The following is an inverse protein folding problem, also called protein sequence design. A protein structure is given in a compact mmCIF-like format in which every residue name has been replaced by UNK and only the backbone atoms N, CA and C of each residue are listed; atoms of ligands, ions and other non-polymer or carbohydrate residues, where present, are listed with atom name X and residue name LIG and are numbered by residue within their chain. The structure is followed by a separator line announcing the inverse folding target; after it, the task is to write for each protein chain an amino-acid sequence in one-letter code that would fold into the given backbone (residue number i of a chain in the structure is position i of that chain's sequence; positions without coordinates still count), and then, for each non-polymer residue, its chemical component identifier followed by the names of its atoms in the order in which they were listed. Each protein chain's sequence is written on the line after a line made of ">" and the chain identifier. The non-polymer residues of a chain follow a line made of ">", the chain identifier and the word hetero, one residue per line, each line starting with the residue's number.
data_IF_936144017801
#
_entry.id   IF_936144017801
#
_cell.length_a   1.000
_cell.length_b   1.000
_cell.length_c   1.000
_cell.angle_alpha   90.00
_cell.angle_beta   90.00
_cell.angle_gamma   90.00
#
_symmetry.space_group_name_H-M   'P 1'
#
loop_
_entity.id
_entity.type
_entity.pdbx_description
1 polymer ?
#
# COMPACT_ATOMS: atom_id res chain seq x y z
N UNK A 1 -9.60 -19.46 10.38
CA UNK A 1 -10.14 -18.45 10.22
C UNK A 1 -10.59 -17.45 11.83
N UNK A 2 -9.85 -16.78 12.23
CA UNK A 2 -10.53 -16.24 12.69
C UNK A 2 -11.13 -14.93 12.12
N UNK A 3 -12.47 -15.31 13.09
CA UNK A 3 -13.57 -14.37 12.62
C UNK A 3 -13.99 -13.78 13.75
N UNK A 4 -13.31 -12.58 13.20
CA UNK A 4 -13.42 -11.26 13.98
C UNK A 4 -14.77 -10.78 14.23
N UNK A 5 -15.56 -10.08 15.45
CA UNK A 5 -16.35 -10.00 15.92
C UNK A 5 -17.37 -9.01 14.99
N UNK A 6 -16.47 -8.92 14.19
CA UNK A 6 -16.67 -7.04 13.57
C UNK A 6 -17.15 -7.26 12.03
N UNK A 7 -16.12 -8.92 11.80
CA UNK A 7 -16.31 -9.15 10.21
C UNK A 7 -18.33 -8.57 9.20
N UNK A 8 -19.23 -8.91 10.17
CA UNK A 8 -20.25 -8.53 9.52
C UNK A 8 -20.70 -7.16 9.67
N UNK A 9 -19.72 -6.26 10.48
CA UNK A 9 -20.05 -4.63 10.86
C UNK A 9 -20.68 -4.21 9.61
N UNK A 10 -22.18 -3.22 9.47
CA UNK A 10 -22.82 -2.30 9.15
C UNK A 10 -23.25 -1.58 10.25
N UNK A 11 -22.30 -0.18 9.52
CA UNK A 11 -23.06 1.43 10.73
C UNK A 11 -22.20 2.06 10.34
N UNK A 12 -22.11 3.23 11.19
CA UNK A 12 -21.50 4.65 10.66
C UNK A 12 -20.03 4.11 10.76
N UNK A 13 -19.04 5.46 10.54
CA UNK A 13 -17.47 4.75 10.18
C UNK A 13 -17.08 4.89 11.70
N UNK A 14 -16.26 3.73 11.49
CA UNK A 14 -14.98 3.54 12.92
C UNK A 14 -14.61 5.24 13.50
N UNK A 15 -14.68 5.29 14.59
CA UNK A 15 -14.24 6.39 15.07
C UNK A 15 -12.86 6.53 14.96
N UNK A 16 -12.61 8.21 14.53
CA UNK A 16 -11.52 8.46 13.75
C UNK A 16 -9.86 7.91 14.75
N UNK A 17 -9.68 7.56 16.18
CA UNK A 17 -8.48 7.22 16.61
C UNK A 17 -8.42 6.14 15.63
N UNK A 18 -9.14 5.34 15.16
CA UNK A 18 -8.99 4.04 14.55
C UNK A 18 -7.66 4.26 12.96
N UNK A 19 -7.97 5.50 13.15
CA UNK A 19 -7.60 5.99 11.61
C UNK A 19 -5.67 6.57 11.99
N UNK A 20 -5.12 6.62 13.47
CA UNK A 20 -4.05 6.76 13.20
C UNK A 20 -3.42 8.31 13.39
N UNK A 21 -4.96 9.52 13.27
CA UNK A 21 -4.59 10.74 12.77
C UNK A 21 -2.94 11.70 13.77
N UNK A 22 -2.41 10.78 14.70
CA UNK A 22 -1.53 11.37 15.38
C UNK A 22 0.03 11.10 15.06
N UNK A 23 -0.31 9.77 13.83
CA UNK A 23 0.71 9.44 13.17
C UNK A 23 1.01 10.30 11.96
N UNK A 24 -0.10 11.23 11.72
CA UNK A 24 -0.15 11.58 10.27
C UNK A 24 0.57 13.04 10.45
N UNK A 25 1.12 13.65 9.17
CA UNK A 25 1.37 14.78 8.76
C UNK A 25 0.99 16.05 9.11
N UNK A 26 0.77 17.34 9.42
CA UNK A 26 -0.13 17.97 10.09
C UNK A 26 -1.54 18.40 8.71
N UNK A 27 -0.46 18.65 8.19
CA UNK A 27 -1.49 18.82 6.74
C UNK A 27 -2.05 17.30 6.11
N UNK A 28 -1.75 16.57 6.73
CA UNK A 28 -2.89 15.41 5.92
C UNK A 28 -3.36 15.01 7.44
N UNK A 29 -3.54 15.23 8.58
CA UNK A 29 -4.11 15.42 9.68
C UNK A 29 -5.75 16.33 9.42
N UNK A 30 -4.96 17.68 9.05
CA UNK A 30 -6.07 18.44 8.44
C UNK A 30 -7.08 18.12 7.41
N UNK A 31 -6.36 17.52 6.51
CA UNK A 31 -7.38 16.94 5.29
C UNK A 31 -8.02 15.35 5.63
N UNK A 32 -7.80 14.38 6.56
CA UNK A 32 -8.29 13.49 7.14
C UNK A 32 -9.42 14.14 8.14
N UNK A 33 -9.21 15.15 8.79
CA UNK A 33 -10.21 15.32 9.79
C UNK A 33 -11.67 16.38 8.94
N UNK A 34 -11.07 17.20 7.85
CA UNK A 34 -12.22 17.17 6.81
C UNK A 34 -13.12 16.31 6.48
N UNK A 35 -12.17 15.12 6.00
CA UNK A 35 -12.96 14.28 5.39
C UNK A 35 -13.71 13.72 6.24
N UNK A 36 -13.28 13.14 7.50
CA UNK A 36 -13.88 12.36 8.40
C UNK A 36 -15.08 13.03 9.06
N UNK A 37 -15.17 14.32 9.23
CA UNK A 37 -16.02 15.11 9.77
C UNK A 37 -17.32 14.93 8.62
N UNK A 38 -17.36 15.01 7.27
CA UNK A 38 -18.22 14.89 6.10
C UNK A 38 -18.60 13.67 6.27
N UNK A 39 -18.27 13.00 6.54
CA UNK A 39 -18.45 11.33 6.14
C UNK A 39 -18.82 10.14 7.20
N UNK A 40 -18.47 10.86 9.06
CA UNK A 40 -18.49 9.94 9.85
C UNK A 40 -19.77 9.16 10.21
N UNK A 41 -21.05 10.01 9.46
CA UNK A 41 -22.16 9.43 9.52
C UNK A 41 -23.00 8.68 8.16
N UNK A 42 -22.15 8.57 7.22
CA UNK A 42 -22.34 7.79 6.18
C UNK A 42 -22.13 6.04 6.76
N UNK A 43 -23.23 5.53 5.43
CA UNK A 43 -23.30 3.86 5.91
C UNK A 43 -22.07 3.20 5.10
N UNK A 44 -20.94 2.44 6.60
CA UNK A 44 -20.06 1.51 6.59
C UNK A 44 -20.55 0.15 6.76
N UNK A 45 -20.07 -0.28 5.46
CA UNK A 45 -20.58 -1.79 5.76
C UNK A 45 -18.90 -2.61 5.51
N UNK A 46 -18.47 -3.03 6.60
CA UNK A 46 -17.18 -3.47 6.66
C UNK A 46 -16.35 -4.47 5.58
N UNK A 47 -17.67 -5.71 4.91
CA UNK A 47 -17.57 -6.60 4.21
C UNK A 47 -17.17 -6.44 3.00
N UNK A 48 -17.79 -5.13 2.75
CA UNK A 48 -17.69 -4.58 1.35
C UNK A 48 -16.18 -3.79 1.30
N UNK A 49 -16.12 -2.61 1.98
CA UNK A 49 -14.93 -1.67 2.13
C UNK A 49 -13.93 -3.08 2.57
N UNK A 50 -13.70 -3.59 3.15
CA UNK A 50 -12.42 -4.65 3.37
C UNK A 50 -12.25 -5.49 2.29
N UNK A 51 -13.12 -5.97 1.43
CA UNK A 51 -12.96 -6.37 0.05
C UNK A 51 -12.03 -5.38 -1.39
N UNK A 52 -12.93 -4.47 -1.28
CA UNK A 52 -12.36 -3.09 -1.71
C UNK A 52 -11.36 -2.81 -1.64
N UNK A 53 -10.99 -2.21 -0.27
CA UNK A 53 -9.46 -2.11 0.04
C UNK A 53 -8.73 -3.09 -0.42
N UNK A 54 -8.81 -4.59 -0.34
CA UNK A 54 -8.07 -5.28 -0.43
C UNK A 54 -7.64 -5.62 -2.18
N UNK A 55 -8.65 -5.46 -2.63
CA UNK A 55 -8.71 -5.02 -4.16
C UNK A 55 -7.61 -3.99 -4.71
N UNK A 56 -8.16 -2.65 -4.34
CA UNK A 56 -7.11 -1.84 -4.53
C UNK A 56 -5.87 -1.47 -3.93
N UNK A 57 -5.61 -2.32 -2.92
CA UNK A 57 -3.86 -2.40 -2.26
C UNK A 57 -3.22 -3.44 -3.28
N UNK A 58 -3.73 -4.58 -3.29
CA UNK A 58 -3.36 -5.56 -4.35
C UNK A 58 -3.31 -4.97 -5.83
N UNK A 59 -3.85 -3.90 -6.39
CA UNK A 59 -3.66 -3.77 -7.65
C UNK A 59 -2.55 -2.55 -8.04
N UNK A 60 -2.78 -1.65 -6.71
CA UNK A 60 -1.69 -0.59 -6.81
C UNK A 60 -0.21 -0.93 -6.45
N UNK A 61 0.33 -2.06 -5.57
CA UNK A 61 0.95 -3.15 -5.11
C UNK A 61 1.86 -3.35 -6.32
N UNK A 62 0.57 -4.52 -7.62
CA UNK A 62 1.45 -4.82 -8.60
C UNK A 62 1.58 -3.96 -9.97
N UNK A 63 0.99 -2.45 -9.78
CA UNK A 63 1.62 -1.54 -10.57
C UNK A 63 2.67 -1.00 -10.65
N UNK A 64 2.86 -0.82 -9.26
CA UNK A 64 4.28 -0.67 -8.65
C UNK A 64 5.11 -1.74 -8.94
N UNK A 65 4.90 -3.20 -8.44
CA UNK A 65 5.63 -3.97 -9.21
C UNK A 65 6.24 -3.91 -10.37
N UNK A 66 5.29 -3.81 -11.00
CA UNK A 66 5.41 -4.01 -13.11
C UNK A 66 6.46 -2.81 -13.37
N UNK A 67 5.96 -1.84 -12.70
CA UNK A 67 6.85 -0.53 -12.81
C UNK A 67 8.36 -0.56 -12.32
N UNK A 68 8.38 -0.76 -10.84
CA UNK A 68 9.77 -1.29 -10.41
C UNK A 68 10.52 -2.30 -11.41
N UNK A 69 10.10 -3.59 -11.67
CA UNK A 69 10.91 -4.45 -12.36
C UNK A 69 11.38 -3.59 -14.11
N UNK A 70 10.22 -3.00 -14.20
CA UNK A 70 10.82 -2.15 -15.68
C UNK A 70 12.37 -1.26 -15.24
N UNK A 71 11.93 -0.28 -14.62
CA UNK A 71 13.02 0.53 -14.43
C UNK A 71 14.07 0.31 -14.02
N UNK A 72 14.10 -1.08 -12.96
CA UNK A 72 15.06 -1.57 -12.42
C UNK A 72 16.25 -2.88 -13.95
N UNK A 73 15.20 -3.24 -14.82
CA UNK A 73 15.71 -4.03 -15.52
C UNK A 73 16.62 -3.29 -16.54
N UNK A 74 15.42 -1.54 -16.72
CA UNK A 74 16.39 -0.93 -17.97
C UNK A 74 18.01 -0.58 -17.20
N UNK A 75 17.83 -0.03 -16.09
CA UNK A 75 19.30 0.53 -15.94
C UNK A 75 20.42 -0.60 -15.18
N UNK A 76 19.62 -1.57 -14.90
CA UNK A 76 20.82 -3.07 -14.22
C UNK A 76 21.27 -4.17 -15.16
N UNK A 77 20.10 -4.50 -15.93
CA UNK A 77 19.65 -5.89 -16.38
C UNK A 77 19.72 -6.96 -16.34
N UNK A 78 18.93 -7.00 -14.95
CA UNK A 78 18.80 -7.70 -13.86
C UNK A 78 17.07 -7.47 -13.82
N UNK A 79 16.65 -8.38 -13.44
CA UNK A 79 15.02 -9.05 -12.98
C UNK A 79 15.39 -9.34 -11.54
N UNK A 80 14.25 -7.75 -10.79
CA UNK A 80 14.75 -7.66 -9.23
C UNK A 80 13.86 -8.85 -8.60
N UNK A 81 12.72 -9.46 -9.31
CA UNK A 81 11.84 -9.88 -8.95
C UNK A 81 12.55 -11.86 -8.93
N UNK A 82 13.65 -12.09 -9.42
CA UNK A 82 14.48 -13.16 -9.18
C UNK A 82 15.15 -13.51 -8.21
N UNK A 83 15.16 -12.30 -7.13
CA UNK A 83 15.85 -12.37 -6.07
C UNK A 83 14.69 -11.87 -4.93
N UNK A 84 14.69 -12.49 -3.61
CA UNK A 84 13.97 -12.02 -2.32
C UNK A 84 13.57 -11.10 -2.15
N UNK A 85 14.66 -9.95 -1.99
CA UNK A 85 15.16 -8.73 -1.51
C UNK A 85 15.46 -7.39 -2.56
N UNK A 86 15.28 -6.52 -2.19
CA UNK A 86 15.97 -5.60 -3.05
C UNK A 86 17.47 -5.30 -2.71
N UNK A 87 17.89 -6.18 -1.50
CA UNK A 87 19.34 -6.05 -1.54
C UNK A 87 19.62 -6.81 -2.37
N UNK A 88 19.61 -8.39 -2.47
CA UNK A 88 20.03 -9.41 -3.33
C UNK A 88 19.90 -9.13 -4.77
N UNK A 89 19.31 -8.35 -5.23
CA UNK A 89 19.21 -7.77 -6.52
C UNK A 89 20.01 -6.96 -6.94
N UNK A 90 20.44 -5.77 -6.02
CA UNK A 90 21.26 -4.63 -5.85
C UNK A 90 22.74 -5.52 -6.21
N UNK A 91 23.08 -6.92 -5.05
CA UNK A 91 24.68 -7.26 -4.97
C UNK A 91 24.71 -7.79 -7.06
N UNK A 92 23.67 -8.47 -7.35
CA UNK A 92 23.46 -9.05 -8.40
C UNK A 92 23.61 -8.30 -9.40
N UNK A 93 23.31 -6.77 -9.51
CA UNK A 93 23.37 -5.73 -10.46
C UNK A 93 25.06 -5.31 -11.07
N UNK A 94 25.86 -5.48 -9.70
CA UNK A 94 27.16 -4.57 -8.91
C UNK A 94 28.42 -5.50 -10.81
N UNK A 95 28.11 -6.27 -10.94
CA UNK A 95 28.61 -7.35 -11.82
C UNK A 95 28.71 -6.37 -13.23
N UNK A 96 27.15 -6.40 -13.26
CA UNK A 96 27.01 -6.18 -14.59
C UNK A 96 27.65 -4.40 -15.36
N UNK A 97 28.09 -3.66 -13.95
CA UNK A 97 28.05 -2.15 -14.77
C UNK A 97 29.74 -2.18 -14.44
N UNK A 98 30.51 -3.72 -14.47
CA UNK A 98 31.94 -2.96 -14.58
C UNK A 98 32.54 -3.32 -16.00
N UNK A 99 31.90 -2.82 -16.80
CA UNK A 99 32.48 -2.57 -17.96
C UNK A 99 31.96 -1.72 -19.20
N UNK A 100 30.98 -0.41 -18.37
CA UNK A 100 31.10 0.61 -19.33
C UNK A 100 32.41 2.04 -19.16
N UNK A 101 32.99 1.39 -19.77
CA UNK A 101 34.21 3.05 -19.69
C UNK A 101 34.18 3.50 -21.28
#
# INVERSE_FOLDING_TARGET
>A
MDVSENDSYIGVLPDQHYYMPEMMSSEDREKFMAWYEERKLEPFDFAKEFVDYCRSDVDMLRRCCINFRQEFSDVTGVDPFQYITIASACMASLPNQSFAS
#
